data_IF_802732715835
#
_entry.id   IF_802732715835
#
_cell.length_a   1.000
_cell.length_b   1.000
_cell.length_c   1.000
_cell.angle_alpha   90.00
_cell.angle_beta   90.00
_cell.angle_gamma   90.00
#
_symmetry.space_group_name_H-M   'P 1'
#
loop_
_entity.id
_entity.type
_entity.pdbx_description
1 polymer ?
#
# COMPACT_ATOMS: atom_id res chain seq x y z
N UNK A 1 -28.56 -40.81 -66.23
CA UNK A 1 -29.64 -39.48 -66.34
C UNK A 1 -28.77 -38.53 -65.09
N UNK A 2 -27.46 -37.91 -65.38
CA UNK A 2 -27.66 -35.90 -66.08
C UNK A 2 -28.52 -35.58 -65.09
N UNK A 3 -27.82 -34.40 -64.50
CA UNK A 3 -26.27 -33.51 -65.28
C UNK A 3 -25.83 -32.80 -64.25
N UNK A 4 -24.61 -32.69 -64.00
CA UNK A 4 -23.63 -31.88 -64.91
C UNK A 4 -23.14 -30.54 -64.03
N UNK A 5 -22.31 -29.75 -63.90
CA UNK A 5 -21.82 -28.95 -64.13
C UNK A 5 -20.42 -28.50 -62.80
N UNK A 6 -19.25 -28.16 -64.12
CA UNK A 6 -17.75 -28.41 -63.41
C UNK A 6 -17.56 -26.52 -63.15
N UNK A 7 -16.35 -26.37 -62.78
CA UNK A 7 -15.97 -24.96 -62.96
C UNK A 7 -14.18 -24.93 -63.74
N UNK A 8 -14.02 -23.82 -64.41
CA UNK A 8 -12.98 -23.51 -65.45
C UNK A 8 -11.74 -23.08 -64.72
N UNK A 9 -10.77 -23.37 -65.68
CA UNK A 9 -9.37 -23.29 -64.73
C UNK A 9 -8.35 -22.24 -64.81
N UNK A 10 -7.38 -22.50 -64.11
CA UNK A 10 -5.80 -21.89 -64.18
C UNK A 10 -5.31 -21.21 -64.96
N UNK A 11 -4.48 -19.98 -64.56
CA UNK A 11 -3.34 -19.37 -65.84
C UNK A 11 -2.05 -19.08 -64.98
N UNK A 12 -0.96 -19.58 -65.12
CA UNK A 12 -0.01 -18.44 -64.60
C UNK A 12 1.01 -17.15 -65.65
N UNK A 13 1.49 -16.65 -64.81
CA UNK A 13 2.43 -15.61 -65.52
C UNK A 13 3.39 -15.16 -64.57
N UNK A 14 4.67 -15.62 -64.50
CA UNK A 14 5.58 -15.50 -64.19
C UNK A 14 6.90 -14.54 -64.74
N UNK A 15 7.67 -13.95 -64.01
CA UNK A 15 8.97 -13.57 -64.51
C UNK A 15 9.80 -12.75 -63.43
N UNK A 16 11.07 -14.09 -62.40
CA UNK A 16 11.63 -13.69 -63.18
C UNK A 16 13.34 -12.95 -62.35
N UNK A 17 13.58 -13.26 -61.73
CA UNK A 17 15.16 -13.04 -61.65
C UNK A 17 15.96 -11.91 -62.06
N UNK A 18 16.85 -11.27 -61.16
CA UNK A 18 18.45 -10.97 -61.10
C UNK A 18 18.83 -10.36 -59.97
N UNK A 19 19.90 -11.15 -59.53
CA UNK A 19 21.08 -10.58 -58.30
C UNK A 19 22.20 -9.42 -58.83
N UNK A 20 23.05 -8.94 -58.06
CA UNK A 20 24.07 -9.03 -57.58
C UNK A 20 24.25 -7.67 -56.41
N UNK A 21 24.79 -8.43 -55.15
CA UNK A 21 26.47 -8.53 -55.19
C UNK A 21 26.79 -7.26 -54.32
N UNK A 22 27.47 -7.12 -53.18
CA UNK A 22 28.34 -6.19 -52.93
C UNK A 22 28.82 -6.43 -51.16
N UNK A 23 29.62 -7.06 -50.76
CA UNK A 23 30.31 -7.34 -49.93
C UNK A 23 30.60 -6.58 -48.72
N UNK A 24 30.72 -6.93 -47.25
CA UNK A 24 31.84 -7.08 -46.51
C UNK A 24 32.44 -5.61 -45.98
N UNK A 25 32.59 -5.00 -44.30
CA UNK A 25 33.34 -5.26 -43.45
C UNK A 25 32.77 -5.12 -42.14
N UNK A 26 33.37 -6.03 -41.60
CA UNK A 26 33.49 -5.68 -39.76
C UNK A 26 34.35 -4.61 -38.95
N UNK A 27 33.81 -4.43 -38.12
CA UNK A 27 34.83 -4.30 -37.17
C UNK A 27 33.75 -3.59 -35.81
N UNK A 28 34.16 -4.86 -34.50
CA UNK A 28 33.90 -4.29 -33.65
C UNK A 28 34.83 -3.13 -32.67
N UNK A 29 34.69 -2.12 -31.86
CA UNK A 29 35.36 -2.62 -30.90
C UNK A 29 34.76 -2.67 -29.23
N UNK A 30 35.34 -3.65 -27.92
CA UNK A 30 34.52 -3.68 -26.57
C UNK A 30 34.86 -2.20 -26.03
N UNK A 31 34.13 -2.43 -24.84
CA UNK A 31 34.16 -1.77 -23.33
C UNK A 31 35.66 -0.64 -23.38
N UNK A 32 34.73 0.31 -22.67
CA UNK A 32 35.33 0.91 -21.45
C UNK A 32 34.19 1.53 -20.52
N UNK A 33 34.52 1.18 -19.76
CA UNK A 33 34.12 1.42 -17.97
C UNK A 33 34.42 2.82 -17.70
N UNK A 34 33.54 3.81 -17.89
CA UNK A 34 33.89 5.45 -16.72
C UNK A 34 32.92 5.42 -15.52
N UNK A 35 33.83 4.80 -14.21
CA UNK A 35 33.52 5.51 -13.15
C UNK A 35 33.49 6.89 -13.45
N UNK A 36 32.52 8.00 -13.06
CA UNK A 36 32.90 9.36 -12.50
C UNK A 36 32.27 9.30 -11.13
N UNK A 37 32.89 9.27 -10.14
CA UNK A 37 32.21 9.67 -9.18
C UNK A 37 32.17 11.38 -9.35
N UNK A 38 30.80 12.06 -9.20
CA UNK A 38 30.86 13.41 -8.69
C UNK A 38 30.18 13.64 -7.60
N UNK A 39 31.16 14.32 -6.85
CA UNK A 39 31.46 14.87 -5.59
C UNK A 39 30.42 16.45 -5.93
N UNK A 40 29.68 16.63 -5.67
CA UNK A 40 29.00 18.27 -5.69
C UNK A 40 28.39 18.81 -4.45
N UNK A 41 29.84 19.32 -3.59
CA UNK A 41 29.51 20.04 -2.44
C UNK A 41 28.79 21.27 -3.34
N UNK A 42 27.13 21.57 -2.36
CA UNK A 42 26.69 23.01 -2.70
C UNK A 42 26.42 23.34 -0.92
N UNK A 43 27.20 24.39 -1.20
CA UNK A 43 27.54 25.40 0.09
C UNK A 43 25.82 26.17 0.24
N UNK A 44 24.84 25.68 1.13
CA UNK A 44 23.92 26.70 1.99
C UNK A 44 24.65 27.55 2.55
N UNK A 45 24.09 28.86 1.56
CA UNK A 45 23.99 30.12 2.54
C UNK A 45 23.25 30.78 2.91
N UNK A 46 22.98 31.23 3.74
CA UNK A 46 22.38 32.05 5.01
C UNK A 46 21.14 32.63 4.26
N UNK A 47 19.91 33.15 5.29
CA UNK A 47 19.23 34.18 5.31
C UNK A 47 18.21 34.93 4.62
N UNK A 48 16.88 34.40 5.14
CA UNK A 48 15.99 35.52 5.17
C UNK A 48 15.11 34.99 6.74
N UNK A 49 15.15 36.24 6.95
CA UNK A 49 14.63 37.22 8.07
C UNK A 49 13.54 36.60 8.67
N UNK A 50 12.87 36.58 9.78
CA UNK A 50 11.55 36.64 10.92
C UNK A 50 11.17 37.97 10.61
N UNK A 51 9.75 38.32 10.13
CA UNK A 51 9.58 39.09 10.81
C UNK A 51 7.95 38.42 11.07
N UNK A 52 7.32 39.15 12.19
CA UNK A 52 6.28 38.91 12.81
C UNK A 52 5.08 40.51 12.87
N UNK A 53 4.00 39.95 12.66
CA UNK A 53 2.17 41.24 12.67
C UNK A 53 1.87 40.03 13.01
N UNK A 54 1.77 40.80 14.28
CA UNK A 54 -0.12 40.20 15.05
C UNK A 54 -0.92 40.91 14.31
N UNK A 55 -1.99 40.79 14.75
CA UNK A 55 -2.92 41.68 14.21
C UNK A 55 -4.40 40.53 14.72
N UNK A 56 -5.12 40.63 15.97
CA UNK A 56 -6.06 40.70 16.79
C UNK A 56 -7.06 40.21 15.71
N UNK A 57 -8.12 39.62 15.92
CA UNK A 57 -9.52 39.77 16.33
C UNK A 57 -10.23 38.94 17.74
N UNK A 58 -10.65 39.75 18.38
CA UNK A 58 -11.56 39.96 19.64
C UNK A 58 -12.96 39.81 19.20
N UNK A 59 -13.59 38.89 19.78
CA UNK A 59 -14.80 39.38 20.38
C UNK A 59 -16.06 37.90 20.04
N UNK A 60 -16.90 37.37 21.38
CA UNK A 60 -17.90 37.43 21.71
C UNK A 60 -17.76 36.21 23.06
N UNK A 61 -17.94 36.43 24.11
CA UNK A 61 -18.79 36.41 25.47
C UNK A 61 -19.09 35.57 25.53
N UNK A 62 -18.69 34.78 26.42
CA UNK A 62 -19.54 34.75 28.24
C UNK A 62 -21.07 33.86 28.13
N UNK A 63 -21.26 33.15 28.44
CA UNK A 63 -21.69 32.83 30.05
C UNK A 63 -22.01 31.47 30.74
N UNK A 64 -21.63 30.89 31.29
CA UNK A 64 -21.85 30.57 32.71
C UNK A 64 -20.78 30.17 33.44
N UNK A 65 -19.98 31.14 34.75
CA UNK A 65 -20.68 31.43 35.83
C UNK A 65 -21.32 30.38 36.86
N UNK A 66 -19.97 29.60 37.51
CA UNK A 66 -19.82 30.20 38.80
C UNK A 66 -20.16 28.56 39.90
N UNK A 67 -19.01 28.42 40.79
CA UNK A 67 -18.19 29.42 41.28
C UNK A 67 -17.16 28.27 42.81
N UNK A 68 -16.06 28.74 42.56
CA UNK A 68 -15.08 28.69 43.87
C UNK A 68 -15.35 27.51 44.96
N UNK A 69 -14.34 26.54 45.32
CA UNK A 69 -13.07 27.54 46.29
C UNK A 69 -12.37 26.38 46.68
N UNK A 70 -10.52 27.16 46.66
CA UNK A 70 -9.96 27.71 47.10
C UNK A 70 -8.64 26.95 48.21
N UNK A 71 -7.78 27.33 48.18
CA UNK A 71 -6.66 26.71 49.03
C UNK A 71 -5.35 25.96 48.56
N UNK A 72 -4.24 26.88 48.26
CA UNK A 72 -3.39 27.37 48.66
C UNK A 72 -2.42 25.83 49.76
N UNK A 73 -1.28 25.45 49.92
CA UNK A 73 -0.09 25.99 49.98
C UNK A 73 1.12 25.55 50.18
N UNK A 74 2.40 25.45 49.84
CA UNK A 74 3.69 25.01 50.72
C UNK A 74 3.82 23.06 50.80
N UNK A 75 5.01 22.75 50.76
CA UNK A 75 6.25 23.08 50.49
C UNK A 75 6.36 21.73 51.70
N UNK A 76 7.01 21.28 51.49
CA UNK A 76 8.56 20.27 51.55
C UNK A 76 9.74 19.81 50.93
N UNK A 77 10.55 19.93 50.84
CA UNK A 77 11.89 18.82 50.47
C UNK A 77 12.92 18.70 51.70
N UNK A 78 13.62 17.52 51.12
CA UNK A 78 14.43 16.99 52.51
C UNK A 78 14.11 16.20 53.41
N UNK A 79 15.22 15.20 54.18
CA UNK A 79 15.94 14.34 53.46
C UNK A 79 15.83 13.45 54.53
N UNK A 80 16.70 11.68 54.39
CA UNK A 80 17.55 11.46 54.51
C UNK A 80 18.47 9.81 54.07
N UNK A 81 19.37 10.02 54.24
CA UNK A 81 20.29 9.69 53.53
C UNK A 81 21.08 8.37 54.34
N UNK A 82 21.47 6.92 54.14
CA UNK A 82 22.48 6.22 54.59
C UNK A 82 22.10 5.40 55.63
N UNK A 83 22.42 3.94 55.73
CA UNK A 83 22.98 3.01 56.27
C UNK A 83 23.05 1.75 55.21
N UNK A 84 24.29 1.68 54.91
CA UNK A 84 25.22 0.36 55.30
C UNK A 84 25.06 -0.99 54.61
N UNK A 85 25.07 -1.61 53.21
CA UNK A 85 25.58 -3.07 53.10
C UNK A 85 24.46 -4.66 53.62
N UNK A 86 24.06 -4.85 52.54
CA UNK A 86 24.77 -6.24 52.14
C UNK A 86 24.03 -7.10 50.91
N UNK A 87 24.75 -7.50 49.87
CA UNK A 87 23.76 -8.75 49.53
C UNK A 87 21.95 -8.67 49.28
N UNK A 88 21.49 -8.10 48.47
CA UNK A 88 20.61 -9.03 47.81
C UNK A 88 20.24 -8.23 46.39
N UNK A 89 20.79 -8.52 45.41
CA UNK A 89 20.16 -7.92 44.37
C UNK A 89 18.98 -8.37 44.00
N UNK A 90 17.49 -7.35 44.77
CA UNK A 90 16.32 -7.38 44.78
C UNK A 90 15.69 -7.86 43.30
N UNK A 91 14.91 -8.28 43.37
CA UNK A 91 14.40 -8.50 41.45
C UNK A 91 13.88 -7.76 41.07
N UNK A 92 14.35 -6.47 41.30
CA UNK A 92 13.59 -5.01 40.84
C UNK A 92 14.13 -4.26 40.17
N UNK A 93 15.74 -4.73 39.49
CA UNK A 93 16.33 -3.65 39.05
C UNK A 93 17.23 -4.33 37.51
N UNK A 94 16.14 -5.12 37.47
CA UNK A 94 16.29 -5.84 35.91
C UNK A 94 14.80 -5.74 34.90
N UNK A 95 14.02 -4.84 35.33
CA UNK A 95 13.19 -4.29 33.86
C UNK A 95 13.98 -4.48 32.56
N UNK A 96 13.67 -5.33 32.42
CA UNK A 96 14.32 -6.02 31.01
C UNK A 96 13.43 -5.43 30.58
N UNK A 97 14.07 -4.46 29.43
CA UNK A 97 13.52 -3.79 28.53
C UNK A 97 13.35 -5.02 27.00
N UNK A 98 12.51 -5.65 26.70
CA UNK A 98 12.15 -6.61 26.07
C UNK A 98 12.53 -6.00 24.78
N UNK A 99 13.97 -6.39 24.08
CA UNK A 99 14.28 -5.40 22.72
C UNK A 99 13.87 -6.75 21.94
N UNK A 100 13.28 -7.29 21.08
CA UNK A 100 12.93 -8.15 20.01
C UNK A 100 14.25 -8.68 19.20
N UNK A 101 14.86 -7.10 18.90
CA UNK A 101 15.94 -7.12 18.37
C UNK A 101 17.04 -7.29 18.09
N UNK A 102 17.28 -7.75 19.80
CA UNK A 102 18.15 -8.71 20.30
C UNK A 102 18.25 -10.53 20.15
N UNK A 103 17.35 -10.58 20.14
CA UNK A 103 16.97 -12.04 20.23
C UNK A 103 17.45 -12.51 18.75
N UNK A 104 18.50 -13.97 18.88
CA UNK A 104 18.83 -14.58 17.56
C UNK A 104 18.61 -15.96 17.63
N UNK A 105 17.14 -16.43 17.76
CA UNK A 105 16.65 -18.01 17.83
C UNK A 105 15.46 -17.75 17.87
N UNK A 106 14.56 -18.75 17.45
CA UNK A 106 13.03 -18.62 17.29
C UNK A 106 12.40 -19.05 18.45
N UNK A 107 13.11 -19.60 19.60
CA UNK A 107 12.71 -20.06 20.76
C UNK A 107 12.94 -18.37 21.28
N UNK A 108 14.03 -17.47 21.83
CA UNK A 108 14.31 -16.57 22.26
C UNK A 108 13.26 -15.71 21.74
N UNK A 109 12.79 -15.43 20.45
CA UNK A 109 11.55 -14.73 19.87
C UNK A 109 10.16 -15.66 20.35
N UNK A 110 9.71 -16.94 20.94
CA UNK A 110 8.16 -17.17 21.05
C UNK A 110 8.36 -17.33 22.48
N UNK A 111 9.33 -17.59 23.32
CA UNK A 111 9.61 -17.12 24.72
C UNK A 111 9.46 -15.73 24.93
N UNK A 112 9.93 -14.63 24.11
CA UNK A 112 10.09 -13.27 24.87
C UNK A 112 8.23 -13.07 24.74
N UNK A 113 7.55 -12.71 23.78
CA UNK A 113 6.40 -12.94 23.60
C UNK A 113 5.69 -13.46 24.72
N UNK A 114 5.77 -14.75 25.08
CA UNK A 114 5.70 -15.54 26.25
C UNK A 114 5.05 -14.49 27.61
N UNK A 115 6.63 -14.12 27.99
CA UNK A 115 6.96 -13.73 28.73
C UNK A 115 6.15 -12.23 29.12
N UNK A 116 6.44 -11.45 27.89
CA UNK A 116 5.81 -10.23 27.81
C UNK A 116 3.99 -10.34 28.22
N UNK A 117 3.60 -11.44 27.76
CA UNK A 117 2.01 -11.53 27.81
C UNK A 117 2.21 -11.96 29.25
N UNK A 118 2.40 -12.94 30.50
CA UNK A 118 2.89 -13.35 31.26
C UNK A 118 3.14 -12.09 32.21
N UNK A 119 3.36 -10.98 32.17
CA UNK A 119 4.15 -9.78 32.81
C UNK A 119 3.08 -8.46 32.39
N UNK A 120 1.93 -9.01 31.49
CA UNK A 120 0.85 -8.14 31.61
C UNK A 120 1.64 -6.91 30.42
N UNK A 121 2.29 -7.35 29.85
CA UNK A 121 2.59 -6.01 28.66
C UNK A 121 1.95 -6.37 27.34
N UNK A 122 2.12 -7.45 27.10
CA UNK A 122 1.45 -7.55 25.51
C UNK A 122 -0.11 -8.34 26.25
N UNK A 123 -1.52 -7.84 25.47
CA UNK A 123 -2.80 -8.23 25.52
C UNK A 123 -2.87 -10.03 25.35
N UNK A 124 -3.24 -10.45 25.50
CA UNK A 124 -3.67 -12.43 25.19
C UNK A 124 -3.78 -12.59 23.74
N UNK A 125 -4.87 -11.40 23.04
CA UNK A 125 -4.96 -11.53 21.73
C UNK A 125 -4.01 -11.25 20.60
N UNK A 126 -3.06 -9.73 21.19
CA UNK A 126 -2.15 -9.96 20.44
C UNK A 126 -0.86 -10.92 20.17
N UNK A 127 -1.11 -11.68 21.47
CA UNK A 127 0.45 -12.42 21.89
C UNK A 127 0.20 -13.97 21.28
N UNK A 128 -1.29 -13.86 20.73
CA UNK A 128 -1.91 -15.16 19.94
C UNK A 128 -1.27 -14.74 18.73
N UNK A 129 -1.88 -13.80 17.96
CA UNK A 129 -1.82 -13.19 16.55
C UNK A 129 -0.33 -12.97 16.00
N UNK A 130 0.26 -12.81 17.08
CA UNK A 130 1.93 -12.78 16.81
C UNK A 130 2.87 -14.18 16.85
N UNK A 131 2.30 -15.17 17.83
CA UNK A 131 2.59 -16.18 17.82
C UNK A 131 2.31 -16.65 16.25
N UNK A 132 1.12 -17.00 15.48
CA UNK A 132 -0.04 -17.38 14.67
C UNK A 132 1.11 -16.50 13.47
N UNK A 133 1.17 -15.22 13.18
CA UNK A 133 1.72 -14.57 12.64
C UNK A 133 3.95 -15.23 12.17
N UNK A 134 4.16 -15.64 12.97
CA UNK A 134 5.64 -16.14 13.38
C UNK A 134 6.02 -17.14 12.45
N UNK A 135 4.60 -18.27 12.78
CA UNK A 135 4.58 -19.50 11.85
C UNK A 135 4.16 -19.20 10.55
N UNK A 136 2.97 -18.84 10.29
CA UNK A 136 2.52 -18.03 8.92
C UNK A 136 3.84 -17.83 8.23
N UNK A 137 4.66 -16.27 8.82
CA UNK A 137 5.46 -16.20 7.46
C UNK A 137 6.54 -17.11 7.71
N UNK A 138 6.68 -17.49 8.87
CA UNK A 138 8.06 -18.71 8.40
C UNK A 138 7.81 -19.85 7.13
N UNK A 139 6.51 -19.95 7.73
CA UNK A 139 6.31 -21.68 6.47
C UNK A 139 6.50 -21.07 5.05
N UNK A 140 6.19 -19.23 5.03
CA UNK A 140 6.06 -18.53 3.59
C UNK A 140 7.27 -18.67 3.06
N UNK A 141 8.06 -17.95 3.79
CA UNK A 141 9.63 -17.64 3.40
C UNK A 141 10.21 -18.72 3.46
N UNK A 142 10.10 -20.46 4.09
CA UNK A 142 10.45 -21.36 3.42
C UNK A 142 10.18 -21.91 2.31
N UNK A 143 8.83 -21.90 1.88
CA UNK A 143 8.15 -22.67 0.55
C UNK A 143 9.02 -21.66 -0.35
N UNK A 144 9.93 -20.44 -0.41
CA UNK A 144 10.31 -19.79 -1.55
C UNK A 144 11.35 -20.66 -1.77
N UNK A 145 12.55 -21.03 -0.78
CA UNK A 145 13.55 -21.91 -1.02
C UNK A 145 14.74 -21.22 -1.01
N UNK A 146 14.13 -19.87 -0.86
CA UNK A 146 15.89 -18.95 -0.52
C UNK A 146 16.79 -19.71 0.77
N UNK A 147 18.18 -19.98 -0.15
CA UNK A 147 18.99 -20.05 0.84
C UNK A 147 19.51 -19.59 2.22
N UNK A 148 18.63 -18.05 2.29
CA UNK A 148 19.24 -17.50 3.31
C UNK A 148 17.27 -17.24 4.00
N UNK A 149 16.53 -18.34 3.85
CA UNK A 149 15.13 -18.47 4.57
C UNK A 149 15.15 -17.98 5.86
N UNK A 150 16.20 -19.02 6.70
CA UNK A 150 16.35 -18.51 7.95
C UNK A 150 16.60 -17.40 8.71
N UNK A 151 17.62 -16.75 7.83
CA UNK A 151 17.94 -15.76 8.71
C UNK A 151 16.80 -14.60 8.12
N UNK A 152 16.59 -14.35 6.78
CA UNK A 152 15.44 -13.07 6.58
C UNK A 152 14.11 -13.50 7.75
N UNK A 153 13.74 -14.69 8.36
CA UNK A 153 12.72 -14.52 9.30
C UNK A 153 12.99 -14.13 10.34
N UNK A 154 14.33 -14.60 11.16
CA UNK A 154 14.27 -14.27 12.37
C UNK A 154 14.80 -12.93 12.64
N UNK A 155 15.48 -12.46 11.12
CA UNK A 155 15.65 -10.45 11.08
C UNK A 155 14.09 -9.85 10.87
N UNK A 156 13.21 -10.29 10.20
CA UNK A 156 12.40 -9.73 10.16
C UNK A 156 11.28 -10.01 10.87
N UNK A 157 10.94 -10.96 11.45
CA UNK A 157 10.03 -11.13 12.59
C UNK A 157 10.45 -10.44 13.87
N UNK A 158 12.04 -10.34 14.47
CA UNK A 158 12.33 -9.85 15.35
C UNK A 158 12.11 -8.25 15.31
N UNK A 159 12.58 -7.50 14.45
CA UNK A 159 11.96 -6.12 13.94
C UNK A 159 10.30 -5.94 13.99
N UNK A 160 9.31 -7.24 13.32
CA UNK A 160 7.98 -7.03 13.48
C UNK A 160 7.60 -6.70 14.98
N UNK A 161 8.20 -8.14 15.51
CA UNK A 161 7.77 -8.41 16.90
C UNK A 161 8.17 -7.04 17.86
N UNK A 162 8.91 -6.16 17.82
CA UNK A 162 10.13 -4.93 18.30
C UNK A 162 8.40 -3.79 17.86
N UNK A 163 8.31 -3.68 16.95
CA UNK A 163 7.83 -2.63 16.24
C UNK A 163 5.95 -2.60 17.17
N UNK A 164 5.39 -4.17 16.99
CA UNK A 164 3.94 -3.95 17.17
C UNK A 164 4.36 -4.00 19.03
N UNK A 165 5.38 -4.87 19.83
CA UNK A 165 5.39 -4.28 20.90
C UNK A 165 5.31 -3.03 21.40
N UNK A 166 6.16 -1.95 20.68
CA UNK A 166 6.17 -1.09 21.12
C UNK A 166 4.72 -0.02 20.62
N UNK A 167 4.16 -0.17 19.84
CA UNK A 167 3.13 0.23 19.51
C UNK A 167 1.72 -0.43 20.97
N UNK A 168 1.87 -1.55 20.75
CA UNK A 168 1.11 -2.13 22.14
C UNK A 168 1.21 -1.10 23.47
N UNK A 169 2.70 -0.49 23.76
CA UNK A 169 3.05 0.06 24.66
C UNK A 169 2.65 1.52 24.67
N UNK A 170 2.71 1.84 23.29
CA UNK A 170 2.45 3.50 22.80
C UNK A 170 1.47 3.91 21.58
N UNK A 171 0.18 3.31 21.70
CA UNK A 171 -0.34 3.25 19.93
C UNK A 171 -0.16 4.76 19.58
N UNK A 172 0.17 4.01 18.22
CA UNK A 172 0.24 5.10 17.30
C UNK A 172 -1.02 5.57 16.95
N UNK A 173 -1.08 6.98 17.14
CA UNK A 173 -2.39 7.54 16.53
C UNK A 173 -2.26 8.34 15.31
N UNK A 174 -3.20 7.67 14.35
CA UNK A 174 -3.06 8.32 12.74
C UNK A 174 -4.09 9.45 12.56
N UNK A 175 -2.94 10.65 12.16
CA UNK A 175 -4.00 12.10 11.65
C UNK A 175 -4.62 11.22 10.38
N UNK A 176 -5.63 12.53 9.96
CA UNK A 176 -6.60 12.59 8.82
C UNK A 176 -5.70 12.23 7.25
N UNK A 177 -4.12 12.95 7.19
CA UNK A 177 -3.40 12.20 6.58
C UNK A 177 -2.45 12.29 6.79
N UNK A 178 -1.83 11.07 6.74
CA UNK A 178 -0.16 10.55 7.60
C UNK A 178 0.30 10.57 6.45
N UNK A 179 1.74 11.20 6.45
CA UNK A 179 3.19 10.62 6.18
C UNK A 179 3.52 9.47 6.25
N UNK A 180 4.19 8.82 5.40
CA UNK A 180 5.20 7.63 5.94
C UNK A 180 6.69 7.62 7.07
N UNK A 181 6.50 7.54 7.75
CA UNK A 181 7.39 7.55 8.85
C UNK A 181 8.72 6.78 8.56
N UNK A 182 9.78 7.90 7.99
CA UNK A 182 11.06 7.49 7.73
C UNK A 182 12.11 7.04 8.42
N UNK A 183 12.29 8.57 9.73
CA UNK A 183 13.11 8.80 10.47
C UNK A 183 12.73 8.63 12.21
N UNK A 184 13.25 8.23 13.26
CA UNK A 184 14.83 7.53 13.21
C UNK A 184 14.63 6.29 13.06
N UNK A 185 13.29 5.80 12.88
CA UNK A 185 13.30 4.42 12.07
C UNK A 185 12.74 3.91 10.94
N UNK A 186 12.72 3.56 9.68
CA UNK A 186 11.83 3.66 8.38
C UNK A 186 11.38 2.77 8.24
N UNK A 187 10.10 3.05 8.62
CA UNK A 187 8.99 2.12 8.71
C UNK A 187 8.40 1.30 6.89
N UNK A 188 8.81 2.29 6.21
CA UNK A 188 8.55 1.92 4.66
C UNK A 188 9.64 0.99 4.68
N UNK A 189 10.91 1.37 4.58
CA UNK A 189 11.80 -0.07 4.05
C UNK A 189 11.79 -1.08 4.99
N UNK A 190 10.70 -0.98 6.68
CA UNK A 190 10.66 -1.91 6.89
C UNK A 190 9.43 -2.93 6.71
N UNK A 191 8.55 -2.05 5.97
CA UNK A 191 7.65 -3.03 5.44
C UNK A 191 7.98 -3.39 4.10
N UNK A 192 8.67 -2.86 3.18
CA UNK A 192 9.25 -3.29 2.01
C UNK A 192 9.82 -4.87 2.24
N UNK A 193 10.64 -4.67 2.82
CA UNK A 193 11.77 -5.72 2.95
C UNK A 193 11.55 -7.01 4.01
N UNK A 194 10.08 -6.55 4.52
CA UNK A 194 8.78 -8.13 5.24
C UNK A 194 8.18 -8.48 4.11
N UNK A 195 7.75 -8.01 3.24
CA UNK A 195 6.83 -8.28 2.28
C UNK A 195 7.56 -9.53 1.12
N UNK A 196 9.06 -8.58 0.63
CA UNK A 196 9.50 -8.87 -0.46
C UNK A 196 9.66 -10.25 -0.84
N UNK A 197 10.22 -10.81 0.64
CA UNK A 197 10.50 -12.80 1.04
C UNK A 197 9.18 -13.08 0.12
N UNK A 198 8.32 -12.74 0.18
CA UNK A 198 6.68 -12.88 0.51
C UNK A 198 6.31 -13.33 -1.65
N UNK A 199 6.73 -12.50 -2.15
CA UNK A 199 6.66 -12.31 -3.95
C UNK A 199 7.84 -13.06 -4.60
N UNK A 200 6.83 -13.88 -5.64
CA UNK A 200 7.64 -15.02 -6.02
C UNK A 200 7.54 -14.29 -7.42
N UNK A 201 9.25 -12.86 -7.78
CA UNK A 201 9.39 -11.94 -8.93
C UNK A 201 9.16 -12.70 -10.08
N UNK A 202 9.97 -14.09 -9.88
CA UNK A 202 10.07 -14.92 -11.46
C UNK A 202 8.67 -15.09 -11.78
N UNK A 203 7.64 -15.85 -11.25
CA UNK A 203 6.38 -15.62 -11.59
C UNK A 203 5.24 -14.43 -11.33
N UNK A 204 5.79 -13.12 -11.31
CA UNK A 204 5.29 -11.94 -11.08
C UNK A 204 5.12 -11.23 -12.52
N UNK A 205 4.29 -9.84 -12.93
CA UNK A 205 4.05 -9.46 -13.54
C UNK A 205 3.44 -7.97 -13.50
N UNK A 206 4.12 -7.15 -14.33
CA UNK A 206 3.46 -5.61 -14.52
C UNK A 206 2.89 -5.43 -16.09
N UNK A 207 1.98 -4.93 -16.11
CA UNK A 207 1.31 -4.91 -17.25
C UNK A 207 1.25 -3.52 -17.66
N UNK A 208 1.79 -3.00 -18.74
CA UNK A 208 1.45 -1.91 -19.25
C UNK A 208 2.45 -0.59 -18.30
N UNK A 209 3.92 -0.82 -18.25
CA UNK A 209 4.74 -0.47 -17.59
C UNK A 209 4.99 1.26 -18.24
N UNK A 210 5.08 1.32 -19.28
CA UNK A 210 4.89 2.10 -19.93
C UNK A 210 3.44 3.55 -19.54
N UNK A 211 2.43 2.99 -19.27
CA UNK A 211 1.62 4.12 -18.57
C UNK A 211 2.07 4.43 -17.02
N UNK A 212 3.18 3.76 -16.64
CA UNK A 212 3.44 4.08 -15.30
C UNK A 212 4.54 5.24 -15.23
N UNK A 213 5.27 5.64 -16.70
CA UNK A 213 5.93 6.30 -16.59
C UNK A 213 5.36 7.79 -17.24
N UNK A 214 4.21 7.40 -17.97
CA UNK A 214 3.19 8.29 -18.58
C UNK A 214 3.00 9.36 -16.96
N UNK A 215 2.29 8.51 -16.29
CA UNK A 215 1.37 8.89 -14.79
C UNK A 215 2.85 9.20 -14.14
N UNK A 216 4.49 9.05 -14.39
CA UNK A 216 5.20 9.87 -13.67
C UNK A 216 5.35 11.62 -13.91
N UNK A 217 5.13 11.49 -16.17
CA UNK A 217 5.37 12.73 -16.46
C UNK A 217 4.31 13.40 -15.68
N UNK A 218 3.30 13.05 -15.96
CA UNK A 218 2.12 14.08 -15.55
C UNK A 218 2.41 14.68 -13.99
N UNK A 219 2.71 14.01 -12.99
CA UNK A 219 2.90 14.35 -11.77
C UNK A 219 3.87 15.50 -11.80
N UNK A 220 5.17 15.36 -12.79
CA UNK A 220 6.36 16.24 -12.83
C UNK A 220 5.73 17.49 -13.76
N UNK A 221 4.63 17.48 -14.23
CA UNK A 221 4.33 18.47 -14.81
C UNK A 221 3.23 19.31 -13.82
N UNK A 222 2.81 18.55 -12.52
CA UNK A 222 1.78 19.63 -11.70
C UNK A 222 0.51 18.71 -11.38
N UNK A 223 0.44 17.71 -12.60
CA UNK A 223 -1.50 17.37 -12.15
C UNK A 223 -1.26 16.12 -11.06
N UNK A 224 -2.41 16.03 -10.80
CA UNK A 224 -3.07 14.54 -9.90
C UNK A 224 -3.27 13.51 -10.35
N UNK A 225 -2.89 12.28 -10.09
CA UNK A 225 -3.36 11.05 -10.06
C UNK A 225 -4.64 10.01 -9.63
N UNK A 226 -5.35 9.94 -9.78
CA UNK A 226 -6.40 8.88 -8.67
C UNK A 226 -6.30 7.41 -9.71
N UNK A 227 -5.80 6.73 -8.69
CA UNK A 227 -5.80 5.35 -9.55
C UNK A 227 -6.84 4.16 -8.73
N UNK A 228 -8.01 3.80 -9.71
CA UNK A 228 -9.15 3.27 -9.11
C UNK A 228 -8.87 1.81 -9.38
N UNK A 229 -8.76 1.19 -8.02
CA UNK A 229 -7.86 -0.27 -7.98
C UNK A 229 -9.21 -1.00 -7.25
N UNK A 230 -9.16 -2.33 -7.46
CA UNK A 230 -9.30 -3.16 -6.47
C UNK A 230 -8.63 -3.35 -5.74
N UNK A 231 -9.13 -4.31 -4.66
CA UNK A 231 -7.77 -4.47 -3.55
C UNK A 231 -8.23 -5.79 -3.02
N UNK A 232 -6.98 -6.52 -2.07
CA UNK A 232 -6.90 -8.05 -1.98
C UNK A 232 -6.29 -7.86 -0.89
N UNK A 233 -4.75 -7.74 -0.06
CA UNK A 233 -4.43 -7.67 1.09
C UNK A 233 -4.48 -6.67 1.47
N UNK A 234 -3.68 -6.57 2.81
CA UNK A 234 -3.41 -5.52 3.59
C UNK A 234 -1.97 -5.22 3.18
N UNK A 235 -1.27 -6.08 2.59
CA UNK A 235 0.23 -5.71 2.23
C UNK A 235 -0.05 -4.51 0.42
N UNK A 236 -1.28 -4.73 -0.18
CA UNK A 236 -1.71 -4.16 -1.35
C UNK A 236 -0.43 -2.87 -1.73
N UNK A 237 -0.54 -2.29 -0.63
CA UNK A 237 1.14 -0.63 -0.66
C UNK A 237 2.06 -1.66 -1.06
N UNK A 238 2.43 -2.22 0.12
CA UNK A 238 3.58 -2.76 -0.49
C UNK A 238 4.10 -3.79 -1.60
N UNK A 239 3.07 -4.72 -2.12
CA UNK A 239 3.35 -5.64 -3.37
C UNK A 239 3.30 -4.19 -4.42
N UNK A 240 2.43 -3.31 -4.32
CA UNK A 240 2.32 -2.41 -5.61
C UNK A 240 3.89 -1.39 -5.63
N UNK A 241 4.46 -1.16 -3.88
CA UNK A 241 6.01 -0.53 -4.17
C UNK A 241 6.39 -1.29 -4.87
N UNK A 242 6.77 -2.57 -4.28
CA UNK A 242 7.93 -3.58 -4.44
C UNK A 242 8.02 -4.41 -6.67
N UNK A 243 6.53 -3.40 -6.54
CA UNK A 243 6.64 -4.09 -8.21
C UNK A 243 7.12 -2.72 -9.09
N UNK A 244 7.18 -1.78 -8.29
CA UNK A 244 7.27 -0.14 -8.75
C UNK A 244 8.54 -0.24 -8.66
N UNK A 245 9.68 -0.38 -7.86
CA UNK A 245 10.41 0.36 -7.02
C UNK A 245 11.92 0.65 -8.31
N UNK A 246 12.01 -0.70 -9.07
CA UNK A 246 12.92 -0.25 -9.97
C UNK A 246 13.07 0.80 -10.95
N UNK A 247 11.65 0.96 -11.46
CA UNK A 247 11.00 1.33 -12.66
C UNK A 247 10.57 2.94 -12.05
N UNK A 248 9.79 2.73 -11.21
CA UNK A 248 8.96 3.89 -10.71
C UNK A 248 9.56 4.30 -9.13
N UNK A 249 10.40 4.66 -8.69
CA UNK A 249 10.53 4.74 -6.98
C UNK A 249 10.12 5.78 -6.58
N UNK A 250 9.63 6.83 -7.58
CA UNK A 250 8.83 8.22 -6.82
C UNK A 250 7.72 7.69 -6.78
N UNK A 251 7.22 6.93 -7.65
CA UNK A 251 5.45 6.39 -7.40
C UNK A 251 5.32 5.54 -6.45
N UNK A 252 6.33 4.73 -5.95
CA UNK A 252 6.68 3.23 -4.90
C UNK A 252 6.71 4.18 -3.90
N UNK A 253 7.46 5.17 -3.45
CA UNK A 253 7.10 6.06 -2.37
C UNK A 253 6.21 6.79 -1.86
N UNK A 254 5.95 7.71 -3.13
CA UNK A 254 5.19 9.19 -2.53
C UNK A 254 3.49 8.83 -2.80
N UNK A 255 3.28 7.25 -3.18
CA UNK A 255 1.65 6.96 -3.71
C UNK A 255 1.06 7.06 -2.30
N UNK A 256 -0.40 7.95 -1.94
CA UNK A 256 -0.75 7.94 -0.87
C UNK A 256 -1.95 7.14 -1.20
N UNK A 257 -2.66 6.25 0.01
CA UNK A 257 -3.52 5.03 0.17
C UNK A 257 -4.85 5.83 0.82
N UNK A 258 -5.60 5.74 0.58
CA UNK A 258 -7.08 5.75 1.31
C UNK A 258 -6.97 4.53 1.99
N UNK A 259 -7.01 4.51 3.11
CA UNK A 259 -6.89 3.27 4.13
C UNK A 259 -7.98 3.35 4.86
N UNK A 260 -8.81 2.40 5.41
CA UNK A 260 -9.35 1.83 6.20
C UNK A 260 -9.47 1.74 7.83
N UNK A 261 -10.27 1.93 8.75
CA UNK A 261 -9.49 2.17 9.85
C UNK A 261 -8.69 0.70 10.77
N UNK A 262 -9.34 -0.44 10.33
CA UNK A 262 -8.56 -1.67 10.49
C UNK A 262 -7.41 -1.61 10.46
N UNK A 263 -6.39 -1.18 8.95
CA UNK A 263 -5.18 -1.36 8.94
C UNK A 263 -4.43 -0.20 10.16
N UNK A 264 -5.03 0.60 10.43
CA UNK A 264 -4.60 1.49 11.59
C UNK A 264 -5.21 1.57 12.95
N UNK A 265 -6.06 0.50 13.25
CA UNK A 265 -6.36 -0.14 15.01
C UNK A 265 -5.27 -1.15 15.16
N UNK A 266 -5.39 -1.75 13.98
CA UNK A 266 -5.17 -3.96 14.76
C UNK A 266 -3.12 -2.87 15.03
N UNK A 267 -3.16 -3.59 16.11
CA UNK A 267 -1.71 -3.59 16.46
C UNK A 267 -0.61 -4.63 15.31
N UNK A 268 -0.59 -5.74 14.92
CA UNK A 268 -0.48 -6.18 14.20
C UNK A 268 -0.19 -5.63 12.89
N UNK A 269 -1.04 -4.63 12.46
CA UNK A 269 -0.69 -4.15 11.23
C UNK A 269 -0.07 -2.63 11.07
N UNK A 270 -0.44 -2.05 12.51
CA UNK A 270 -0.33 -0.71 12.43
C UNK A 270 1.53 -0.34 11.98
N UNK A 271 2.32 -1.21 12.62
CA UNK A 271 3.92 -0.97 11.95
C UNK A 271 3.84 -0.71 10.37
N UNK A 272 3.12 -1.56 9.88
CA UNK A 272 2.88 -1.84 8.20
C UNK A 272 2.45 -0.37 7.70
N UNK A 273 1.45 -0.03 8.14
CA UNK A 273 0.51 1.08 7.90
C UNK A 273 1.34 2.39 8.61
N UNK A 274 2.23 2.60 9.74
CA UNK A 274 3.53 3.84 9.71
C UNK A 274 4.16 4.02 8.30
N UNK A 275 4.57 3.12 8.17
CA UNK A 275 5.73 3.26 6.73
C UNK A 275 4.84 3.88 5.32
N UNK A 276 3.08 4.12 5.36
CA UNK A 276 3.01 4.31 3.82
C UNK A 276 2.84 5.83 4.17
N UNK A 277 2.36 6.58 2.71
CA UNK A 277 1.58 7.81 3.08
C UNK A 277 -0.20 7.47 2.92
N UNK A 278 -0.97 7.79 4.17
CA UNK A 278 -2.49 7.61 4.26
C UNK A 278 -3.41 8.68 4.04
N UNK A 279 -4.20 8.70 3.31
CA UNK A 279 -5.85 9.19 3.76
C UNK A 279 -6.66 8.32 4.42
N UNK A 280 -6.59 8.43 6.28
CA UNK A 280 -7.41 7.52 7.00
C UNK A 280 -9.01 7.94 6.95
N UNK A 281 -9.84 6.82 6.56
CA UNK A 281 -11.24 6.89 6.84
C UNK A 281 -11.65 5.32 6.69
N UNK A 282 -12.90 5.46 7.68
CA UNK A 282 -13.60 4.85 8.24
C UNK A 282 -14.39 4.65 7.14
N UNK A 283 -14.92 3.07 6.97
CA UNK A 283 -15.27 2.42 5.58
C UNK A 283 -16.63 2.47 6.19
N UNK A 284 -17.22 3.10 4.73
CA UNK A 284 -19.01 2.71 4.91
C UNK A 284 -19.11 1.41 5.43
N UNK A 285 -18.74 -0.06 5.01
CA UNK A 285 -19.12 -1.33 5.61
C UNK A 285 -18.64 -1.32 7.16
N UNK A 286 -17.96 -0.80 7.70
CA UNK A 286 -17.85 -0.89 9.24
C UNK A 286 -18.21 0.68 10.09
N UNK A 287 -19.40 1.49 9.28
CA UNK A 287 -19.27 2.96 9.86
C UNK A 287 -20.19 2.86 11.00
N UNK A 288 -21.84 1.56 10.88
CA UNK A 288 -22.82 1.31 11.80
C UNK A 288 -22.25 0.21 12.66
N UNK A 289 -21.51 -0.68 12.64
CA UNK A 289 -21.06 -1.53 13.53
C UNK A 289 -21.08 -1.24 14.83
N UNK A 290 -20.82 0.21 15.40
CA UNK A 290 -21.06 0.64 16.98
C UNK A 290 -21.64 1.57 16.70
N UNK A 291 -23.09 1.94 16.97
CA UNK A 291 -23.63 3.43 16.85
C UNK A 291 -23.13 4.39 17.47
N UNK A 292 -22.42 4.07 18.53
CA UNK A 292 -22.20 5.43 19.69
C UNK A 292 -21.01 6.29 18.78
N UNK A 293 -19.50 5.11 17.70
CA UNK A 293 -19.06 5.89 17.38
C UNK A 293 -19.01 6.75 15.80
N UNK A 294 -20.47 6.10 15.29
CA UNK A 294 -20.95 6.88 13.77
C UNK A 294 -20.86 8.38 13.82
N UNK A 295 -20.85 9.26 14.45
CA UNK A 295 -20.57 10.59 14.88
C UNK A 295 -19.13 10.94 14.65
N UNK A 296 -18.69 10.09 15.55
CA UNK A 296 -17.16 10.44 15.40
C UNK A 296 -16.39 9.81 14.34
N UNK A 297 -16.72 8.84 13.60
CA UNK A 297 -16.46 8.27 12.59
C UNK A 297 -16.51 9.17 11.23
N UNK A 298 -17.73 9.54 11.16
CA UNK A 298 -18.12 10.71 10.10
C UNK A 298 -17.31 12.25 10.22
N UNK A 299 -17.47 12.68 11.51
CA UNK A 299 -16.47 13.86 11.46
C UNK A 299 -14.76 13.56 11.22
N UNK A 300 -14.72 12.54 11.69
CA UNK A 300 -13.20 11.90 11.10
C UNK A 300 -13.30 12.27 9.33
N UNK A 301 -13.75 11.25 9.04
CA UNK A 301 -13.76 11.09 7.28
C UNK A 301 -13.88 12.30 6.55
N UNK A 302 -14.82 13.54 7.32
CA UNK A 302 -14.90 14.62 7.04
C UNK A 302 -13.65 15.67 7.14
N UNK A 303 -12.98 15.27 8.15
CA UNK A 303 -11.47 15.91 8.47
C UNK A 303 -10.72 15.44 6.90
N UNK A 304 -10.72 13.98 6.83
CA UNK A 304 -9.94 13.34 5.59
C UNK A 304 -10.24 13.92 4.43
N UNK A 305 -11.16 14.11 3.93
CA UNK A 305 -11.72 14.65 2.79
C UNK A 305 -11.57 15.94 2.33
N UNK A 306 -11.31 17.17 3.49
CA UNK A 306 -10.67 18.19 3.61
C UNK A 306 -9.56 18.25 3.34
N UNK A 307 -8.52 17.36 3.76
CA UNK A 307 -7.23 17.16 3.85
C UNK A 307 -6.70 16.70 2.19
N UNK A 308 -7.40 15.75 2.05
CA UNK A 308 -7.62 15.29 0.36
C UNK A 308 -7.33 16.28 -0.53
N UNK A 309 -8.78 17.15 -0.64
CA UNK A 309 -8.99 18.06 -1.49
C UNK A 309 -8.02 19.21 -1.19
N UNK A 310 -7.10 19.46 0.06
CA UNK A 310 -6.35 20.43 0.12
C UNK A 310 -5.02 19.79 -0.68
N UNK A 311 -5.10 18.62 -0.70
CA UNK A 311 -3.49 17.99 -1.06
C UNK A 311 -4.25 17.97 -2.54
N UNK A 312 -4.97 17.62 -3.06
CA UNK A 312 -5.02 17.96 -4.84
C UNK A 312 -5.45 19.22 -5.31
N UNK A 313 -5.02 20.51 -4.30
CA UNK A 313 -5.39 21.65 -5.23
C UNK A 313 -4.14 21.76 -4.82
N UNK A 314 -3.22 21.38 -3.69
CA UNK A 314 -1.84 21.19 -4.34
C UNK A 314 -0.95 20.77 -5.91
N UNK A 315 -1.42 20.00 -6.46
CA UNK A 315 -0.69 19.40 -7.49
C UNK A 315 0.24 18.20 -6.89
N UNK A 316 0.59 17.37 -8.17
CA UNK A 316 1.54 16.71 -8.09
C UNK A 316 1.49 15.60 -6.96
N UNK A 317 0.06 15.25 -7.20
CA UNK A 317 -0.66 14.32 -5.77
C UNK A 317 -0.86 13.06 -6.38
N UNK A 318 -0.28 11.75 -6.08
CA UNK A 318 -0.78 10.27 -6.46
C UNK A 318 -1.48 9.96 -5.36
N UNK A 319 -2.58 9.52 -5.45
CA UNK A 319 -3.83 8.87 -4.33
C UNK A 319 -4.39 7.47 -5.17
N UNK A 320 -4.02 6.43 -4.43
CA UNK A 320 -4.55 4.84 -4.56
C UNK A 320 -6.15 4.62 -3.97
N UNK A 321 -7.31 4.43 -4.19
CA UNK A 321 -8.23 4.06 -3.80
C UNK A 321 -9.12 2.72 -4.21
N UNK A 322 -9.63 1.89 -3.14
CA UNK A 322 -10.44 0.93 -3.87
C UNK A 322 -11.76 1.49 -3.60
N UNK A 323 -12.20 1.87 -4.55
CA UNK A 323 -13.82 2.48 -4.22
C UNK A 323 -14.60 0.88 -3.62
N UNK A 324 -14.66 -0.36 -3.99
CA UNK A 324 -15.51 -1.05 -3.31
C UNK A 324 -15.35 -1.21 -1.62
N UNK A 325 -14.80 -0.47 -1.05
CA UNK A 325 -14.59 -0.33 0.31
C UNK A 325 -13.70 -1.16 0.82
N UNK A 326 -13.12 -2.25 0.59
CA UNK A 326 -12.98 -3.56 1.19
C UNK A 326 -12.10 -4.35 0.28
N UNK A 327 -11.35 -5.63 0.71
CA UNK A 327 -10.44 -6.45 0.00
C UNK A 327 -11.79 -7.33 -0.64
N UNK A 328 -10.74 -8.06 -2.02
CA UNK A 328 -12.03 -8.60 -2.38
C UNK A 328 -12.37 -10.27 -1.63
N UNK A 329 -12.98 -11.07 -2.79
CA UNK A 329 -13.58 -12.45 -1.76
C UNK A 329 -13.64 -13.50 -3.03
N UNK A 330 -13.14 -14.43 -2.38
CA UNK A 330 -13.98 -15.95 -3.50
C UNK A 330 -15.69 -15.96 -3.25
N UNK A 331 -15.58 -16.17 -4.69
CA UNK A 331 -17.13 -17.00 -4.77
C UNK A 331 -17.49 -17.87 -4.08
N UNK A 332 -18.33 -17.79 -3.47
CA UNK A 332 -19.19 -18.85 -1.91
C UNK A 332 -18.63 -20.03 -2.73
N UNK A 333 -19.59 -20.36 -4.13
CA UNK A 333 -19.56 -21.79 -5.19
C UNK A 333 -18.68 -22.08 -5.64
N UNK A 334 -18.11 -20.82 -6.63
CA UNK A 334 -17.04 -21.50 -7.12
C UNK A 334 -15.83 -21.75 -6.61
N UNK A 335 -15.12 -21.02 -5.75
CA UNK A 335 -14.11 -20.61 -4.82
C UNK A 335 -13.45 -19.62 -6.04
N UNK A 336 -13.69 -19.18 -7.06
CA UNK A 336 -12.92 -18.35 -7.71
C UNK A 336 -12.73 -16.44 -7.47
N UNK A 337 -11.65 -15.93 -7.49
CA UNK A 337 -11.54 -14.31 -7.01
C UNK A 337 -11.55 -13.73 -8.10
N UNK A 338 -12.05 -12.55 -7.84
CA UNK A 338 -13.12 -11.47 -9.15
C UNK A 338 -12.35 -9.95 -8.05
N UNK A 339 -12.25 -8.72 -8.72
CA UNK A 339 -12.30 -7.88 -8.18
C UNK A 339 -13.78 -7.71 -7.63
N UNK A 340 -14.21 -7.11 -6.35
CA UNK A 340 -15.06 -6.26 -5.59
C UNK A 340 -15.97 -5.18 -6.35
N UNK A 341 -17.34 -5.60 -7.06
CA UNK A 341 -17.54 -4.41 -7.08
C UNK A 341 -17.78 -2.44 -6.70
N UNK A 342 -17.51 -1.62 -7.56
CA UNK A 342 -17.07 -0.55 -7.12
C UNK A 342 -18.25 0.19 -6.21
N UNK A 343 -18.43 1.38 -5.42
CA UNK A 343 -19.50 1.91 -5.23
C UNK A 343 -19.19 2.82 -6.04
N UNK A 344 -20.76 3.26 -6.56
CA UNK A 344 -20.73 4.56 -7.18
C UNK A 344 -20.95 5.77 -6.71
N UNK A 345 -20.90 6.02 -5.44
CA UNK A 345 -20.68 7.26 -4.68
C UNK A 345 -19.48 7.24 -4.53
N UNK A 346 -18.75 6.51 -3.95
CA UNK A 346 -17.12 6.91 -4.21
C UNK A 346 -16.62 6.85 -5.32
N UNK A 347 -16.38 6.44 -5.99
CA UNK A 347 -16.40 6.75 -7.75
C UNK A 347 -16.51 8.32 -8.20
N UNK A 348 -17.73 8.38 -7.99
CA UNK A 348 -18.32 10.22 -8.43
C UNK A 348 -17.71 11.17 -7.38
N UNK A 349 -17.77 10.67 -5.87
CA UNK A 349 -16.89 11.98 -5.03
C UNK A 349 -15.64 11.80 -5.21
N UNK A 350 -14.62 10.83 -5.54
CA UNK A 350 -13.15 10.97 -6.10
C UNK A 350 -12.85 12.03 -7.41
N UNK A 351 -14.07 11.54 -8.34
CA UNK A 351 -14.07 12.13 -9.63
C UNK A 351 -14.47 13.84 -9.62
N UNK A 352 -14.88 14.33 -8.96
CA UNK A 352 -15.47 15.84 -8.62
C UNK A 352 -14.45 15.96 -7.73
N UNK A 353 -13.89 15.56 -6.54
CA UNK A 353 -12.66 16.31 -6.16
C UNK A 353 -11.78 16.56 -6.75
N UNK A 354 -11.36 15.83 -7.82
CA UNK A 354 -10.76 15.70 -8.97
C UNK A 354 -10.99 17.21 -9.88
N UNK A 355 -11.85 17.08 -10.03
CA UNK A 355 -12.46 18.11 -11.48
C UNK A 355 -12.56 19.29 -10.51
N UNK A 356 -12.84 19.48 -8.71
CA UNK A 356 -12.88 21.06 -8.42
C UNK A 356 -11.90 21.26 -7.91
N UNK A 357 -10.54 20.69 -7.99
CA UNK A 357 -9.22 20.75 -7.50
C UNK A 357 -8.84 21.79 -7.91
N UNK A 358 -8.72 22.67 -9.01
CA UNK A 358 -8.56 23.58 -9.84
C UNK A 358 -6.84 24.00 -10.56
N UNK A 359 -6.45 22.21 -10.14
CA UNK A 359 -5.53 21.40 -10.93
C UNK A 359 -5.40 20.17 -12.22
N UNK A 360 -5.19 20.48 -13.22
CA UNK A 360 -5.54 19.12 -13.76
C UNK A 360 -5.83 17.52 -13.07
N UNK A 361 -6.49 16.89 -13.37
CA UNK A 361 -6.19 15.72 -12.95
C UNK A 361 -6.66 14.34 -13.82
N UNK A 362 -6.41 13.04 -13.33
CA UNK A 362 -6.50 11.98 -14.15
C UNK A 362 -6.42 10.93 -13.22
N UNK A 363 -7.80 9.86 -14.20
CA UNK A 363 -8.78 9.24 -13.04
C UNK A 363 -7.63 7.43 -14.39
N UNK A 364 -7.32 6.69 -13.61
CA UNK A 364 -6.86 5.40 -14.24
C UNK A 364 -7.16 4.24 -13.72
N UNK A 365 -8.18 3.52 -14.35
CA UNK A 365 -7.91 2.01 -13.74
C UNK A 365 -6.74 1.23 -13.60
N UNK A 366 -7.17 0.58 -12.53
CA UNK A 366 -5.18 -0.33 -11.75
C UNK A 366 -5.78 -1.23 -11.46
N UNK A 367 -5.36 -2.61 -11.84
CA UNK A 367 -5.53 -3.70 -11.34
C UNK A 367 -4.62 -4.35 -10.43
N UNK A 368 -4.45 -4.91 -9.31
CA UNK A 368 -4.04 -5.69 -8.37
C UNK A 368 -4.38 -7.19 -8.61
N UNK A 369 -3.48 -8.17 -8.43
CA UNK A 369 -3.70 -9.59 -8.18
C UNK A 369 -2.48 -9.92 -7.41
N UNK A 370 -3.11 -10.39 -5.88
CA UNK A 370 -2.14 -10.71 -4.60
C UNK A 370 -2.58 -11.88 -3.67
N UNK A 371 -4.05 -11.49 -3.81
CA UNK A 371 -4.76 -12.47 -2.41
C UNK A 371 -3.75 -14.03 -2.27
N UNK A 372 -3.47 -14.39 -2.83
CA UNK A 372 -2.45 -15.43 -2.60
C UNK A 372 -1.41 -15.28 -1.43
N UNK A 373 -1.04 -13.88 -1.41
CA UNK A 373 0.35 -13.77 -0.15
C UNK A 373 -0.27 -13.51 1.24
N UNK A 374 -1.49 -12.84 1.35
CA UNK A 374 -2.52 -12.35 2.33
C UNK A 374 -3.55 -12.58 2.29
N UNK A 375 -4.40 -13.50 2.03
CA UNK A 375 -5.92 -13.45 1.81
C UNK A 375 -6.56 -12.73 3.32
N UNK A 376 -7.41 -12.25 2.58
CA UNK A 376 -8.93 -12.13 3.20
C UNK A 376 -9.40 -13.26 4.21
N UNK A 377 -9.98 -13.46 5.21
CA UNK A 377 -10.88 -14.56 5.87
C UNK A 377 -12.01 -14.63 4.70
N UNK A 378 -12.52 -15.91 4.69
CA UNK A 378 -13.95 -15.72 3.42
C UNK A 378 -15.11 -14.79 3.66
N UNK A 379 -15.28 -14.60 5.15
CA UNK A 379 -16.03 -13.42 5.24
C UNK A 379 -15.73 -12.35 5.73
N UNK A 380 -16.60 -11.38 6.05
CA UNK A 380 -16.07 -10.36 6.63
C UNK A 380 -16.38 -10.06 8.25
N UNK A 381 -15.31 -10.70 8.76
CA UNK A 381 -15.30 -10.54 10.44
C UNK A 381 -15.70 -9.41 10.65
N UNK A 382 -16.17 -9.08 11.78
CA UNK A 382 -16.78 -7.64 12.74
C UNK A 382 -15.34 -7.11 13.71
N UNK A 383 -15.10 -8.06 14.38
CA UNK A 383 -13.56 -7.87 15.33
C UNK A 383 -12.15 -7.73 14.75
N UNK A 384 -11.65 -7.05 15.25
CA UNK A 384 -9.86 -6.84 15.14
C UNK A 384 -9.21 -8.27 15.58
N UNK A 385 -8.28 -8.55 14.90
CA UNK A 385 -7.48 -9.46 14.87
C UNK A 385 -7.43 -11.40 13.93
N UNK A 386 -8.34 -10.52 12.76
CA UNK A 386 -8.44 -11.82 11.63
C UNK A 386 -7.22 -12.39 11.58
N UNK A 387 -7.63 -14.39 11.68
CA UNK A 387 -6.87 -15.37 11.56
C UNK A 387 -5.74 -14.93 9.93
N UNK A 388 -4.25 -14.88 10.03
CA UNK A 388 -3.65 -14.43 8.97
C UNK A 388 -3.00 -15.12 8.50
N UNK A 389 -3.45 -16.06 7.16
CA UNK A 389 -2.60 -16.73 6.48
C UNK A 389 -1.70 -16.36 5.82
N UNK A 390 -0.78 -16.81 5.64
CA UNK A 390 0.54 -16.19 4.57
C UNK A 390 0.87 -16.77 3.68
N UNK A 391 1.14 -16.80 2.15
CA UNK A 391 2.33 -18.10 1.39
C UNK A 391 3.16 -17.09 0.35
N UNK A 392 3.83 -17.72 -0.17
CA UNK A 392 4.71 -17.56 -0.72
C UNK A 392 4.23 -17.35 -2.67
N UNK A 393 3.89 -16.49 -3.03
CA UNK A 393 3.45 -16.50 -4.84
C UNK A 393 3.34 -15.44 -5.56
N UNK A 394 3.67 -15.55 -6.64
CA UNK A 394 3.73 -14.63 -7.84
C UNK A 394 2.72 -13.44 -7.37
N UNK A 395 2.84 -12.29 -7.97
CA UNK A 395 1.64 -10.81 -7.76
C UNK A 395 1.63 -10.25 -9.52
N UNK A 396 0.37 -9.57 -9.71
CA UNK A 396 0.32 -8.95 -10.49
C UNK A 396 -0.40 -7.49 -10.15
N UNK A 397 0.12 -6.34 -10.96
CA UNK A 397 -0.20 -5.46 -11.21
C UNK A 397 -0.59 -4.55 -12.77
N UNK A 398 -1.42 -4.05 -12.75
CA UNK A 398 -1.49 -3.58 -14.31
C UNK A 398 -2.50 -1.99 -13.73
N UNK A 399 -2.01 -1.17 -14.83
CA UNK A 399 -2.79 0.10 -15.45
C UNK A 399 -3.10 0.16 -16.81
N UNK A 400 -4.37 0.20 -17.14
CA UNK A 400 -5.12 0.94 -17.91
C UNK A 400 -5.05 2.33 -18.39
N UNK A 401 -4.96 2.84 -19.71
CA UNK A 401 -5.35 4.52 -20.02
C UNK A 401 -6.41 4.78 -18.93
N UNK A 402 -6.50 5.89 -18.49
CA UNK A 402 -7.60 6.68 -18.23
C UNK A 402 -8.67 6.62 -19.08
N UNK A 403 -10.25 6.76 -18.46
CA UNK A 403 -11.55 6.85 -18.74
C UNK A 403 -11.98 8.34 -18.04
N UNK A 404 -12.29 8.94 -19.32
CA UNK A 404 -12.90 9.93 -19.59
C UNK A 404 -14.23 9.67 -18.62
N UNK A 405 -15.01 11.24 -18.01
CA UNK A 405 -16.14 11.22 -17.97
C UNK A 405 -16.79 11.86 -18.74
N UNK A 406 -17.48 11.20 -19.80
CA UNK A 406 -18.61 11.80 -20.70
C UNK A 406 -20.07 11.94 -20.40
N UNK A 407 -20.29 12.80 -19.66
CA UNK A 407 -21.52 13.38 -18.89
C UNK A 407 -22.84 13.43 -20.32
N UNK A 408 -22.51 13.49 -21.61
CA UNK A 408 -23.12 14.15 -22.74
C UNK A 408 -24.20 13.00 -23.33
N UNK A 409 -23.67 11.28 -22.75
CA UNK A 409 -24.68 10.98 -23.32
C UNK A 409 -25.57 10.01 -23.16
N UNK A 410 -25.91 10.57 -21.54
CA UNK A 410 -27.47 10.01 -20.94
C UNK A 410 -28.02 11.47 -20.13
N UNK A 411 -29.50 11.86 -20.67
CA UNK A 411 -30.27 12.49 -19.93
C UNK A 411 -30.52 12.71 -18.85
N UNK A 412 -30.40 11.08 -17.88
CA UNK A 412 -30.31 11.36 -16.51
C UNK A 412 -28.32 11.20 -16.02
N UNK A 413 -28.01 11.56 -14.73
CA UNK A 413 -27.03 12.36 -14.27
C UNK A 413 -26.80 10.88 -13.33
N UNK A 414 -27.34 10.13 -12.58
CA UNK A 414 -27.24 8.79 -12.08
C UNK A 414 -27.00 7.79 -12.87
N UNK A 415 -27.27 7.92 -14.38
CA UNK A 415 -26.50 6.58 -15.44
C UNK A 415 -25.29 6.96 -15.24
N UNK A 416 -25.40 8.29 -15.59
CA UNK A 416 -24.17 8.16 -16.68
C UNK A 416 -22.72 8.07 -15.36
N UNK A 417 -23.24 8.48 -13.78
CA UNK A 417 -22.14 7.71 -12.31
C UNK A 417 -22.30 6.45 -12.72
N UNK A 418 -23.06 5.79 -12.60
CA UNK A 418 -23.13 4.04 -13.04
C UNK A 418 -22.24 3.54 -14.10
N UNK A 419 -22.57 4.01 -15.72
CA UNK A 419 -22.14 3.86 -16.55
C UNK A 419 -20.31 4.12 -16.15
N UNK A 420 -20.06 5.33 -16.04
CA UNK A 420 -18.51 5.33 -15.96
C UNK A 420 -17.53 4.94 -14.94
N UNK A 421 -18.59 4.16 -13.54
CA UNK A 421 -18.07 3.34 -12.45
C UNK A 421 -18.41 1.85 -13.50
N UNK A 422 -19.03 1.85 -13.74
CA UNK A 422 -18.82 0.37 -14.74
C UNK A 422 -17.58 -0.15 -15.72
N UNK A 423 -17.74 1.54 -16.45
CA UNK A 423 -16.49 1.49 -17.22
C UNK A 423 -14.99 1.11 -16.73
N UNK A 424 -15.01 1.85 -15.45
CA UNK A 424 -13.62 1.99 -14.82
C UNK A 424 -13.16 0.05 -13.86
N UNK A 425 -14.87 -0.15 -13.64
CA UNK A 425 -14.38 -1.54 -13.25
C UNK A 425 -14.23 -2.63 -14.04
N UNK A 426 -14.78 -2.52 -15.51
CA UNK A 426 -14.70 -3.42 -16.20
C UNK A 426 -13.32 -3.43 -16.64
N UNK A 427 -12.72 -2.53 -16.93
CA UNK A 427 -11.23 -2.42 -17.29
C UNK A 427 -10.81 -2.94 -16.41
N UNK A 428 -10.83 -2.76 -14.63
CA UNK A 428 -9.96 -3.32 -13.57
C UNK A 428 -10.23 -4.81 -13.79
N UNK A 429 -11.33 -5.51 -14.40
CA UNK A 429 -11.49 -6.83 -14.79
C UNK A 429 -10.30 -7.66 -15.65
N UNK A 430 -10.75 -6.84 -17.14
CA UNK A 430 -9.86 -7.35 -18.15
C UNK A 430 -8.71 -7.75 -17.51
N UNK A 431 -7.95 -6.25 -16.56
CA UNK A 431 -6.90 -6.13 -16.71
C UNK A 431 -6.54 -7.83 -15.60
N UNK A 432 -7.13 -7.51 -14.60
CA UNK A 432 -6.75 -8.79 -13.67
C UNK A 432 -6.95 -9.88 -14.15
N UNK A 433 -7.85 -10.18 -15.27
CA UNK A 433 -7.85 -11.76 -15.96
C UNK A 433 -7.03 -12.14 -17.04
N UNK A 434 -6.35 -10.74 -17.26
CA UNK A 434 -4.96 -11.20 -17.88
C UNK A 434 -3.59 -11.32 -16.43
N UNK A 435 -3.52 -10.68 -15.75
CA UNK A 435 -2.92 -11.40 -14.55
C UNK A 435 -3.19 -12.82 -14.16
N UNK A 436 -4.45 -13.12 -13.82
CA UNK A 436 -4.80 -13.85 -13.54
C UNK A 436 -3.97 -15.24 -14.32
N UNK A 437 -4.12 -15.24 -15.66
CA UNK A 437 -4.10 -16.26 -16.61
C UNK A 437 -2.66 -16.34 -16.97
N UNK A 438 -1.66 -14.56 -16.64
CA UNK A 438 -0.17 -15.21 -16.84
C UNK A 438 0.46 -15.67 -15.15
N UNK A 439 -0.34 -15.91 -14.42
CA UNK A 439 0.25 -16.00 -12.72
C UNK A 439 -0.64 -17.21 -12.62
N UNK A 440 -2.03 -17.50 -12.12
CA UNK A 440 -2.35 -18.96 -12.17
C UNK A 440 -2.92 -19.57 -13.31
N UNK A 441 -3.05 -18.96 -14.18
CA UNK A 441 -2.94 -19.64 -15.73
C UNK A 441 -1.47 -20.76 -16.46
N UNK A 442 -0.29 -20.06 -15.53
CA UNK A 442 0.85 -19.92 -15.43
C UNK A 442 1.26 -19.74 -17.86
N UNK A 443 0.82 -18.55 -17.93
CA UNK A 443 0.97 -18.10 -19.36
C UNK A 443 2.29 -17.01 -19.52
N UNK A 444 2.96 -17.35 -18.18
CA UNK A 444 3.77 -15.85 -18.07
C UNK A 444 3.38 -14.52 -18.70
N UNK A 445 4.04 -13.85 -19.88
CA UNK A 445 4.13 -13.23 -20.84
C UNK A 445 3.01 -13.27 -21.88
N UNK A 446 2.84 -14.72 -22.16
CA UNK A 446 1.85 -15.35 -23.31
C UNK A 446 0.59 -14.76 -22.62
N UNK A 447 0.14 -14.06 -21.73
CA UNK A 447 -0.92 -13.75 -21.28
C UNK A 447 -1.68 -12.41 -21.83
N UNK A 448 -0.32 -11.58 -22.63
CA UNK A 448 -0.52 -10.20 -22.48
C UNK A 448 -1.12 -10.12 -23.67
N UNK A 449 -1.92 -9.09 -23.89
CA UNK A 449 -3.34 -8.65 -25.46
C UNK A 449 -3.17 -7.37 -25.82
N UNK A 450 -3.51 -6.97 -26.57
CA UNK A 450 -3.28 -5.83 -27.64
C UNK A 450 -3.36 -4.61 -26.28
N UNK A 451 -4.64 -4.41 -25.52
CA UNK A 451 -4.93 -3.95 -24.51
C UNK A 451 -3.66 -3.72 -23.17
N UNK A 452 -3.41 -4.96 -22.59
CA UNK A 452 -2.02 -5.21 -21.93
C UNK A 452 -1.00 -6.08 -22.23
N UNK A 453 0.18 -5.53 -22.07
CA UNK A 453 1.10 -5.61 -22.30
C UNK A 453 1.96 -6.00 -21.20
N UNK A 454 2.27 -7.38 -20.61
CA UNK A 454 3.13 -7.91 -19.50
C UNK A 454 4.54 -7.48 -19.75
N UNK A 455 5.38 -7.31 -18.52
CA UNK A 455 6.92 -7.14 -18.63
C UNK A 455 6.67 -7.89 -16.92
N UNK A 456 8.37 -8.12 -16.66
CA UNK A 456 9.24 -8.13 -15.08
C UNK A 456 10.47 -7.30 -15.17
N UNK A 457 10.14 -5.71 -14.89
CA UNK A 457 11.19 -4.88 -14.57
C UNK A 457 12.27 -4.98 -13.79
N UNK A 458 12.18 -6.13 -12.95
CA UNK A 458 13.36 -6.48 -12.23
C UNK A 458 14.47 -8.02 -12.87
N UNK A 459 13.93 -8.40 -13.77
CA UNK A 459 14.44 -9.55 -14.71
C UNK A 459 16.10 -8.93 -15.36
#
# INVERSE_FOLDING_TARGET
>A
MVILSAPPPCSLFTSAAAAAAGAARASSPACSSWRAASIFSVKVSSSVEFCPSAKSVRGMAEIFGGDKTNGSATAAAEALAASGSSSSCSVSELSLSLNFVDFRTEEDLLSGIRKAAESGRLPLNVTQGMEELYQNYRNAVYQSGDPKAREIVLSNMALAFDRIFMDVKDPFDFSSYHKAIREPFDYYMFGQNYIRPLIDFRNSYVGNISLFNEIGDKLLQGDNIVLMSNHQTEADPAVIALLLESTNPNLAENMIYVAGDRVITDPLCKPFSMGRNLLCVYSKKHMNDDPELVEMKRRANTKSLKDMALLLRGGSTIIWIAPSGGRDRPDPVSGEWYPAPFDVSSVDNMRRLVEHAGVPGHIYPLAILCHDIMPPPPKVEKEIGEKRMISFHGVGLSVAPEIGFHAASLEDPEKNKAAYTQALYDSVNEQYNVLKSAIHGKQGLNASTPTVSLSQPWQ
#
